data_IF_321445230677
#
_entry.id   IF_321445230677
#
_cell.length_a   1.000
_cell.length_b   1.000
_cell.length_c   1.000
_cell.angle_alpha   90.00
_cell.angle_beta   90.00
_cell.angle_gamma   90.00
#
_symmetry.space_group_name_H-M   'P 1'
#
loop_
_entity.id
_entity.type
_entity.pdbx_description
1 polymer ?
#
# COMPACT_ATOMS: atom_id res chain seq x y z
N UNK A 1 -28.37 11.58 -11.96
CA UNK A 1 -27.01 12.50 -11.68
C UNK A 1 -27.23 12.74 -10.01
N UNK A 2 -27.13 12.06 -9.29
CA UNK A 2 -27.13 11.79 -7.59
C UNK A 2 -26.61 10.78 -7.18
N UNK A 3 -25.88 9.92 -7.93
CA UNK A 3 -25.13 8.63 -6.89
C UNK A 3 -23.70 9.21 -6.87
N UNK A 4 -22.98 10.38 -6.80
CA UNK A 4 -22.02 10.97 -6.95
C UNK A 4 -21.22 11.39 -5.14
N UNK A 5 -22.45 11.55 -4.10
CA UNK A 5 -23.12 12.67 -3.39
C UNK A 5 -22.63 11.72 -1.72
N UNK A 6 -22.59 10.36 -2.17
CA UNK A 6 -22.16 9.76 -0.73
C UNK A 6 -20.89 8.85 -1.02
N UNK A 7 -19.80 9.19 -0.89
CA UNK A 7 -18.18 8.93 -1.06
C UNK A 7 -18.32 9.15 0.94
N UNK A 8 -18.94 8.36 1.50
CA UNK A 8 -19.08 8.77 2.81
C UNK A 8 -17.01 8.97 3.45
N UNK A 9 -17.10 9.87 4.07
CA UNK A 9 -15.61 9.88 5.11
C UNK A 9 -15.16 9.13 5.39
N UNK A 10 -14.44 7.69 4.84
CA UNK A 10 -14.14 6.36 5.58
C UNK A 10 -12.77 7.03 6.91
N UNK A 11 -13.12 6.93 7.58
CA UNK A 11 -12.76 7.24 8.48
C UNK A 11 -11.54 6.35 9.33
N UNK A 12 -10.80 6.83 8.67
CA UNK A 12 -9.06 5.47 8.88
C UNK A 12 -9.00 5.59 10.09
N UNK A 13 -9.22 5.04 10.93
CA UNK A 13 -8.41 4.63 12.69
C UNK A 13 -7.07 4.83 12.43
N UNK A 14 -6.39 5.48 13.09
CA UNK A 14 -4.89 5.34 13.32
C UNK A 14 -4.39 5.53 14.85
N UNK A 15 -3.66 4.49 14.87
CA UNK A 15 -3.31 4.40 16.49
C UNK A 15 -1.79 4.59 16.43
N UNK A 16 -1.56 5.98 17.43
CA UNK A 16 -0.39 6.24 17.72
C UNK A 16 0.06 5.53 18.92
N UNK A 17 1.22 4.15 18.46
CA UNK A 17 1.87 4.09 19.90
C UNK A 17 3.70 4.59 19.87
N UNK A 18 3.67 4.48 21.36
CA UNK A 18 5.48 4.92 21.00
C UNK A 18 6.36 3.28 21.29
N UNK A 19 7.10 3.66 20.04
CA UNK A 19 8.15 2.61 20.04
C UNK A 19 9.06 2.33 20.96
N UNK A 20 9.41 1.42 21.75
CA UNK A 20 10.48 1.10 22.41
C UNK A 20 11.60 -0.15 22.00
N UNK A 21 11.97 0.23 20.74
CA UNK A 21 12.98 -0.83 19.90
C UNK A 21 14.10 -1.27 20.45
N UNK A 22 15.17 -2.07 20.37
CA UNK A 22 16.24 -2.11 21.06
C UNK A 22 16.56 -2.11 19.62
N UNK A 23 18.29 -2.36 19.92
CA UNK A 23 19.32 -2.21 18.90
C UNK A 23 19.57 -2.32 17.46
N UNK A 24 18.96 -3.68 17.69
CA UNK A 24 18.70 -4.23 16.40
C UNK A 24 17.23 -3.96 15.79
N UNK A 25 16.70 -3.96 15.85
CA UNK A 25 15.05 -3.28 16.11
C UNK A 25 15.24 -1.66 15.42
N UNK A 26 16.24 -1.13 16.30
CA UNK A 26 16.32 0.31 15.43
C UNK A 26 16.94 0.73 14.31
N UNK A 27 18.27 -0.79 14.13
CA UNK A 27 18.64 -0.65 12.47
C UNK A 27 17.67 -1.55 11.60
N UNK A 28 16.84 -2.03 11.81
CA UNK A 28 16.43 -2.76 10.77
C UNK A 28 15.26 -2.40 10.44
N UNK A 29 14.43 -0.94 11.37
CA UNK A 29 12.91 0.06 11.35
C UNK A 29 13.09 0.56 9.84
N UNK A 30 14.19 1.66 9.60
CA UNK A 30 14.23 2.36 8.61
C UNK A 30 14.21 1.26 7.31
N UNK A 31 14.83 0.45 7.35
CA UNK A 31 14.74 -0.67 5.99
C UNK A 31 13.00 -1.01 5.45
N UNK A 32 12.40 -1.60 6.57
CA UNK A 32 11.34 -2.34 6.43
C UNK A 32 10.43 -1.07 6.54
N UNK A 33 10.47 -0.06 6.96
CA UNK A 33 9.52 1.45 6.21
C UNK A 33 9.81 1.97 4.94
N UNK A 34 11.08 1.57 4.34
CA UNK A 34 11.24 1.99 3.05
C UNK A 34 10.74 0.93 1.85
N UNK A 35 11.28 -0.73 2.26
CA UNK A 35 10.51 -1.77 1.92
C UNK A 35 8.88 -1.42 1.51
N UNK A 36 7.68 -1.23 3.19
CA UNK A 36 6.34 -1.18 2.75
C UNK A 36 6.03 0.15 2.46
N UNK A 37 7.01 1.54 2.00
CA UNK A 37 6.54 2.81 0.96
C UNK A 37 6.59 2.34 -0.27
N UNK A 38 7.40 1.30 -0.81
CA UNK A 38 7.81 0.70 -2.09
C UNK A 38 6.74 -0.10 -2.39
N UNK A 39 6.46 -0.87 -1.88
CA UNK A 39 5.18 -1.88 -1.97
C UNK A 39 3.81 -1.36 -2.11
N UNK A 40 3.66 0.05 -1.42
CA UNK A 40 2.68 1.06 -1.60
C UNK A 40 2.70 1.77 -2.46
N UNK A 41 3.53 2.47 -3.64
CA UNK A 41 3.76 3.25 -4.85
C UNK A 41 3.50 1.98 -5.76
N UNK A 42 4.01 0.85 -5.66
CA UNK A 42 4.26 -0.15 -6.41
C UNK A 42 2.61 -0.35 -6.98
N UNK A 43 1.98 -1.10 -5.99
CA UNK A 43 0.16 -0.84 -5.62
C UNK A 43 -0.12 0.38 -6.46
N UNK A 44 0.15 1.69 -6.14
CA UNK A 44 -0.58 2.88 -6.49
C UNK A 44 -0.60 2.58 -8.02
N UNK A 45 0.98 2.70 -8.60
CA UNK A 45 1.58 2.51 -9.58
C UNK A 45 0.78 2.14 -10.84
N UNK A 46 0.52 0.39 -10.09
CA UNK A 46 -0.03 -0.85 -10.87
C UNK A 46 -2.05 -0.69 -11.17
N UNK A 47 -2.77 0.20 -10.41
CA UNK A 47 -3.54 0.79 -10.50
C UNK A 47 -3.97 1.76 -11.47
N UNK A 48 -3.00 3.12 -11.31
CA UNK A 48 -2.98 4.43 -12.41
C UNK A 48 -2.70 3.29 -13.89
N UNK A 49 -2.00 2.18 -13.60
CA UNK A 49 -1.23 1.72 -15.01
C UNK A 49 -2.59 1.56 -15.99
N UNK A 50 -3.40 0.43 -15.04
CA UNK A 50 -4.56 -0.75 -15.58
C UNK A 50 -5.82 0.07 -15.85
N UNK A 51 -6.13 1.15 -15.45
CA UNK A 51 -6.96 2.62 -15.76
C UNK A 51 -6.41 2.86 -17.04
N UNK A 52 -4.89 3.39 -17.09
CA UNK A 52 -4.79 4.17 -18.17
C UNK A 52 -4.42 3.61 -19.79
N UNK A 53 -4.10 2.20 -19.54
CA UNK A 53 -4.03 1.35 -20.14
C UNK A 53 -4.89 0.28 -20.44
N UNK A 54 -5.96 -0.05 -19.85
CA UNK A 54 -7.27 -1.04 -20.16
C UNK A 54 -8.05 -1.08 -19.76
N UNK A 55 -8.40 0.13 -19.05
CA UNK A 55 -9.99 1.18 -18.74
C UNK A 55 -10.11 0.52 -17.56
N UNK A 56 -9.47 -0.68 -16.51
CA UNK A 56 -9.84 -1.75 -15.49
C UNK A 56 -9.30 -1.23 -14.23
N UNK A 57 -10.63 -1.42 -13.22
CA UNK A 57 -9.94 -1.26 -11.83
C UNK A 57 -9.57 -2.14 -11.22
N UNK A 58 -8.48 -2.59 -10.78
CA UNK A 58 -8.17 -3.91 -9.66
C UNK A 58 -8.85 -3.56 -8.51
N UNK A 59 -9.47 -4.72 -7.84
CA UNK A 59 -9.84 -4.97 -6.51
C UNK A 59 -8.28 -5.56 -5.58
N UNK A 60 -8.54 -5.39 -4.33
CA UNK A 60 -7.54 -6.07 -3.43
C UNK A 60 -7.17 -7.48 -3.59
N UNK A 61 -7.73 -8.44 -4.41
CA UNK A 61 -7.33 -9.71 -4.70
C UNK A 61 -6.39 -9.69 -5.76
N UNK A 62 -6.62 -8.69 -7.12
CA UNK A 62 -5.87 -8.44 -8.08
C UNK A 62 -4.26 -8.23 -7.87
N UNK A 63 -4.41 -7.04 -7.11
CA UNK A 63 -2.80 -6.38 -5.86
C UNK A 63 -2.60 -7.08 -5.26
N UNK A 64 -2.58 -8.38 -4.56
CA UNK A 64 -2.29 -9.20 -3.52
C UNK A 64 -1.76 -10.04 -4.29
N UNK A 65 -2.11 -10.66 -5.17
CA UNK A 65 -1.22 -11.71 -6.02
C UNK A 65 0.01 -11.13 -6.64
N UNK A 66 0.15 -10.03 -7.38
CA UNK A 66 1.01 -9.36 -8.25
C UNK A 66 1.95 -8.92 -7.44
N UNK A 67 1.44 -7.93 -6.31
CA UNK A 67 2.61 -7.81 -5.31
C UNK A 67 3.15 -8.27 -4.38
N UNK A 68 2.89 -9.71 -4.36
CA UNK A 68 3.73 -10.97 -3.38
C UNK A 68 5.10 -11.04 -4.45
N UNK A 69 4.67 -10.73 -5.30
CA UNK A 69 6.49 -11.19 -6.72
C UNK A 69 7.18 -9.80 -6.15
N UNK A 70 6.58 -8.64 -5.89
CA UNK A 70 7.27 -7.37 -5.82
C UNK A 70 8.04 -7.22 -4.75
N UNK A 71 6.90 -7.92 -3.45
CA UNK A 71 8.13 -7.86 -2.32
C UNK A 71 9.24 -8.90 -1.94
N UNK A 72 8.80 -9.86 -2.66
CA UNK A 72 9.70 -11.33 -2.74
C UNK A 72 11.12 -10.53 -3.52
N UNK A 73 11.14 -10.08 -4.63
CA UNK A 73 12.13 -9.11 -5.43
C UNK A 73 13.10 -8.85 -4.69
N UNK A 74 12.27 -7.61 -3.39
CA UNK A 74 13.37 -6.80 -2.35
C UNK A 74 14.16 -8.14 -1.66
N UNK A 75 15.56 -8.24 -1.92
CA UNK A 75 16.16 -8.78 -0.78
C UNK A 75 15.97 -8.34 0.84
#
# INVERSE_FOLDING_TARGET
MEHMANMGRHLIRSHKCRLYPNRAQEAALPDMLGHFRDLCNAGLQQRIEAWNRRGVCLGYTDQANELKAVRDAVP
#
